data_IF_855251795097
#
_entry.id   IF_855251795097
#
_cell.length_a   1.000
_cell.length_b   1.000
_cell.length_c   1.000
_cell.angle_alpha   90.00
_cell.angle_beta   90.00
_cell.angle_gamma   90.00
#
_symmetry.space_group_name_H-M   'P 1'
#
loop_
_entity.id
_entity.type
_entity.pdbx_description
1 polymer ?
#
# COMPACT_ATOMS: atom_id res chain seq x y z
N UNK A 1 -6.59 -17.51 -28.75
CA UNK A 1 -5.40 -17.14 -28.15
C UNK A 1 -5.29 -17.90 -26.91
N UNK A 2 -3.50 -18.39 -26.96
CA UNK A 2 -3.69 -19.65 -25.80
C UNK A 2 -3.80 -18.46 -24.43
N UNK A 3 -4.46 -19.04 -23.28
CA UNK A 3 -4.59 -18.58 -22.16
C UNK A 3 -2.95 -18.21 -21.26
N UNK A 4 -1.64 -18.96 -21.50
CA UNK A 4 -0.52 -19.13 -21.31
C UNK A 4 0.32 -18.32 -21.36
N UNK A 5 0.37 -16.79 -22.02
CA UNK A 5 1.27 -15.94 -22.49
C UNK A 5 0.96 -14.81 -21.32
N UNK A 6 -0.19 -14.94 -20.61
CA UNK A 6 -0.60 -13.92 -19.26
C UNK A 6 -0.66 -13.78 -17.77
N UNK A 7 -0.57 -15.27 -17.82
CA UNK A 7 -0.96 -15.81 -16.40
C UNK A 7 0.44 -15.85 -15.39
N UNK A 8 1.68 -16.51 -15.60
CA UNK A 8 2.76 -16.04 -14.94
C UNK A 8 3.47 -14.87 -14.31
N UNK A 9 3.65 -13.96 -15.19
CA UNK A 9 3.82 -12.78 -15.30
C UNK A 9 2.86 -11.82 -14.43
N UNK A 10 1.84 -11.78 -14.12
CA UNK A 10 1.07 -10.81 -13.71
C UNK A 10 1.24 -11.47 -12.17
N UNK A 11 1.18 -12.55 -11.81
CA UNK A 11 1.47 -12.85 -9.88
C UNK A 11 3.37 -12.14 -9.87
N UNK A 12 4.30 -12.50 -10.13
CA UNK A 12 5.32 -12.53 -10.24
C UNK A 12 5.82 -10.61 -10.18
N UNK A 13 4.69 -9.74 -11.05
CA UNK A 13 4.80 -8.51 -11.34
C UNK A 13 4.02 -8.18 -10.05
N UNK A 14 2.81 -9.02 -9.65
CA UNK A 14 1.99 -8.10 -8.28
C UNK A 14 3.00 -8.06 -6.94
N UNK A 15 3.62 -9.11 -6.91
CA UNK A 15 4.79 -9.81 -5.93
C UNK A 15 5.76 -8.12 -5.60
N UNK A 16 6.55 -8.25 -7.09
CA UNK A 16 7.72 -6.99 -7.32
C UNK A 16 6.84 -5.78 -6.96
N UNK A 17 5.84 -5.84 -7.17
CA UNK A 17 5.11 -4.18 -7.02
C UNK A 17 4.63 -4.17 -5.97
N UNK A 18 4.22 -5.22 -5.02
CA UNK A 18 3.82 -5.04 -3.33
C UNK A 18 5.51 -4.84 -2.68
N UNK A 19 6.20 -6.00 -2.93
CA UNK A 19 7.54 -5.16 -2.15
C UNK A 19 8.00 -3.81 -2.26
N UNK A 20 8.41 -3.19 -3.46
CA UNK A 20 8.58 -2.40 -3.83
C UNK A 20 7.78 -1.10 -2.97
N UNK A 21 6.48 -1.87 -3.60
CA UNK A 21 5.58 -0.37 -2.54
C UNK A 21 5.76 -0.48 -1.04
N UNK A 22 6.10 -1.64 -0.64
CA UNK A 22 6.50 -1.78 0.92
C UNK A 22 7.87 -1.03 1.51
N UNK A 23 9.07 -0.87 0.60
CA UNK A 23 10.00 -0.34 0.48
C UNK A 23 9.68 0.86 0.42
N UNK A 24 9.00 1.38 -0.51
CA UNK A 24 8.82 2.66 -0.85
C UNK A 24 7.71 3.53 0.09
N UNK A 25 6.65 2.62 0.42
CA UNK A 25 6.21 3.18 1.80
C UNK A 25 6.97 3.49 2.78
N UNK A 26 7.77 2.68 3.49
CA UNK A 26 9.09 2.93 4.21
C UNK A 26 9.61 4.12 4.14
N UNK A 27 10.41 4.72 3.03
CA UNK A 27 11.27 5.60 2.60
C UNK A 27 10.17 6.51 2.66
N UNK A 28 9.28 6.88 2.18
CA UNK A 28 8.16 8.01 1.96
C UNK A 28 8.09 8.37 3.25
N UNK A 29 7.44 7.52 4.26
CA UNK A 29 6.99 8.05 5.56
C UNK A 29 7.83 8.05 6.48
N UNK A 30 9.26 7.69 6.27
CA UNK A 30 10.60 7.99 7.15
C UNK A 30 11.09 9.33 6.54
N UNK A 31 11.01 9.53 5.11
CA UNK A 31 11.32 10.89 4.52
C UNK A 31 10.84 12.17 5.22
N UNK A 32 9.31 12.20 5.34
CA UNK A 32 8.27 12.74 5.56
C UNK A 32 8.73 12.85 7.22
N UNK A 33 8.37 11.99 7.95
CA UNK A 33 8.69 12.37 9.25
C UNK A 33 10.37 13.29 9.51
N UNK A 34 10.92 12.77 9.03
CA UNK A 34 12.35 13.01 9.32
C UNK A 34 12.81 14.85 8.69
N UNK A 35 11.90 15.21 7.24
CA UNK A 35 11.85 16.51 6.79
C UNK A 35 10.67 17.30 7.73
N UNK A 36 9.82 16.71 8.38
CA UNK A 36 8.52 17.58 8.80
C UNK A 36 8.41 17.04 10.06
N UNK A 37 8.92 16.81 11.00
CA UNK A 37 9.10 16.13 12.02
C UNK A 37 7.57 16.81 13.02
N UNK A 38 7.58 18.16 12.82
CA UNK A 38 5.96 19.02 13.66
C UNK A 38 4.93 18.15 13.08
N UNK A 39 4.14 18.10 13.72
CA UNK A 39 2.91 17.75 13.36
C UNK A 39 2.05 18.72 12.73
N UNK A 40 1.57 18.61 11.73
CA UNK A 40 0.91 19.95 11.01
C UNK A 40 -0.52 19.45 11.25
N UNK A 41 -0.90 20.36 12.58
CA UNK A 41 -2.36 20.44 12.97
C UNK A 41 -3.73 20.94 12.39
N UNK A 42 -3.30 22.18 11.43
CA UNK A 42 -3.67 22.84 11.18
C UNK A 42 -3.84 22.62 9.53
N UNK A 43 -4.80 22.24 8.64
CA UNK A 43 -4.35 22.27 7.32
C UNK A 43 -3.81 23.02 6.29
N UNK A 44 -4.23 24.27 7.06
CA UNK A 44 -3.92 25.21 6.41
C UNK A 44 -1.96 25.52 6.08
N UNK A 45 -1.45 25.07 7.45
CA UNK A 45 0.09 25.67 7.77
C UNK A 45 0.61 24.48 6.77
N UNK A 46 0.20 23.72 6.11
CA UNK A 46 0.98 22.77 4.92
C UNK A 46 1.45 23.53 3.79
N UNK A 47 1.20 24.78 3.54
CA UNK A 47 1.77 26.01 2.64
C UNK A 47 2.99 26.35 3.61
N UNK A 48 3.16 26.62 4.80
CA UNK A 48 4.69 26.98 5.54
C UNK A 48 5.32 26.07 5.50
N UNK A 49 5.27 24.88 5.84
CA UNK A 49 5.61 23.51 5.63
C UNK A 49 6.75 23.45 4.32
N UNK A 50 5.74 23.24 3.33
CA UNK A 50 5.91 23.24 1.78
C UNK A 50 6.82 24.28 1.29
N UNK A 51 6.99 25.25 1.78
CA UNK A 51 7.48 26.61 1.22
C UNK A 51 9.14 27.10 2.30
N UNK A 52 9.06 25.93 3.40
CA UNK A 52 10.48 25.89 4.08
C UNK A 52 11.43 24.90 3.47
N UNK A 53 10.89 23.96 2.77
CA UNK A 53 10.96 23.26 1.97
C UNK A 53 10.57 22.70 0.27
N UNK A 54 10.48 23.48 -0.21
CA UNK A 54 9.66 22.84 -1.83
C UNK A 54 9.70 21.67 -2.53
N UNK A 55 11.33 21.51 -2.39
CA UNK A 55 12.31 20.60 -3.22
C UNK A 55 12.14 19.36 -2.73
N UNK A 56 12.30 19.19 -0.89
CA UNK A 56 11.18 17.83 -0.38
C UNK A 56 10.38 17.56 -0.21
N UNK A 57 9.15 18.73 -0.07
CA UNK A 57 7.53 18.68 -0.20
C UNK A 57 7.31 17.85 -1.74
N UNK A 58 8.16 18.03 -2.95
CA UNK A 58 7.71 17.26 -4.22
C UNK A 58 8.35 16.46 -3.93
N UNK A 59 9.53 16.24 -3.56
CA UNK A 59 9.98 14.56 -3.41
C UNK A 59 9.03 14.06 -2.99
N UNK A 60 8.52 14.49 -1.48
CA UNK A 60 7.76 12.89 -0.44
C UNK A 60 6.61 13.13 -1.96
N UNK A 61 5.62 13.68 -2.31
CA UNK A 61 4.71 14.07 -2.88
C UNK A 61 5.09 12.86 -4.51
N UNK A 62 5.89 12.39 -4.56
CA UNK A 62 6.36 12.06 -5.66
C UNK A 62 6.48 10.23 -5.20
N UNK A 63 7.11 9.93 -3.71
CA UNK A 63 7.29 8.87 -3.48
C UNK A 63 5.88 7.99 -2.72
N UNK A 64 5.12 9.15 -2.38
CA UNK A 64 3.87 8.66 -1.40
C UNK A 64 2.84 8.21 -3.09
N UNK A 65 3.11 9.16 -4.05
CA UNK A 65 1.98 8.64 -5.04
C UNK A 65 2.72 7.53 -6.07
N UNK A 66 3.92 7.19 -6.19
CA UNK A 66 4.61 5.72 -6.22
C UNK A 66 3.96 4.92 -5.83
N UNK A 67 4.37 5.07 -4.78
CA UNK A 67 4.06 3.78 -3.17
C UNK A 67 2.36 3.71 -3.26
N UNK A 68 1.29 4.20 -3.41
CA UNK A 68 0.06 4.17 -3.96
C UNK A 68 -0.27 3.56 -5.28
N UNK A 69 0.70 4.32 -6.62
CA UNK A 69 0.70 3.54 -7.70
C UNK A 69 0.67 2.05 -7.93
N UNK A 70 1.50 1.87 -7.34
CA UNK A 70 2.27 0.23 -7.17
C UNK A 70 1.37 -0.78 -6.28
N UNK A 71 0.78 -0.26 -5.75
CA UNK A 71 -0.03 -0.64 -4.44
C UNK A 71 -1.26 -1.32 -5.39
N UNK A 72 -1.87 -0.58 -5.81
CA UNK A 72 -2.64 -0.96 -7.00
C UNK A 72 -2.67 -2.08 -7.85
N UNK A 73 -1.66 -2.55 -8.54
CA UNK A 73 -1.75 -3.94 -9.36
C UNK A 73 -1.18 -4.52 -8.23
N UNK A 74 -0.43 -4.65 -7.37
CA UNK A 74 0.10 -5.48 -5.94
C UNK A 74 -1.47 -6.17 -4.75
N UNK A 75 -2.32 -5.27 -4.74
CA UNK A 75 -3.65 -5.67 -4.61
C UNK A 75 -4.87 -6.57 -5.03
N UNK A 76 -4.85 -6.18 -6.70
CA UNK A 76 -5.06 -6.71 -7.61
C UNK A 76 -4.74 -8.36 -7.57
N UNK A 77 -3.23 -8.44 -7.61
CA UNK A 77 -2.92 -9.88 -7.34
C UNK A 77 -2.68 -10.36 -6.35
N UNK A 78 -3.36 -9.79 -5.65
CA UNK A 78 -3.48 -10.44 -3.92
C UNK A 78 -4.87 -10.62 -3.95
N UNK A 79 -6.02 -9.95 -4.69
CA UNK A 79 -7.25 -10.21 -3.97
C UNK A 79 -7.55 -11.57 -5.19
N UNK A 80 -6.75 -11.76 -6.24
CA UNK A 80 -6.88 -12.82 -7.17
C UNK A 80 -5.87 -13.99 -6.24
N UNK A 81 -4.88 -13.91 -5.49
CA UNK A 81 -4.36 -14.91 -5.06
C UNK A 81 -4.91 -15.41 -3.62
N UNK A 82 -5.93 -14.39 -3.58
CA UNK A 82 -6.44 -15.00 -1.75
C UNK A 82 -7.80 -15.30 -2.48
N UNK A 83 -8.60 -14.81 -2.96
CA UNK A 83 -9.94 -15.54 -4.04
C UNK A 83 -9.90 -16.84 -4.35
N UNK A 84 -8.95 -17.31 -4.86
CA UNK A 84 -8.30 -18.90 -5.42
C UNK A 84 -8.79 -19.59 -4.06
N UNK A 85 -8.59 -19.66 -3.18
CA UNK A 85 -9.01 -20.27 -1.52
C UNK A 85 -10.25 -19.54 -1.08
N UNK A 86 -10.33 -18.35 -0.52
CA UNK A 86 -11.24 -17.55 0.19
C UNK A 86 -11.72 -16.53 -0.66
N UNK A 87 -12.45 -16.64 -1.41
CA UNK A 87 -13.19 -15.52 -1.95
C UNK A 87 -13.78 -14.53 -1.22
N UNK A 88 -14.64 -14.77 -0.15
CA UNK A 88 -15.34 -13.75 0.62
C UNK A 88 -14.27 -12.66 1.01
N UNK A 89 -12.73 -13.12 1.85
CA UNK A 89 -12.17 -12.59 2.13
C UNK A 89 -11.79 -11.00 0.88
N UNK A 90 -11.24 -11.67 -0.07
CA UNK A 90 -10.59 -11.67 -1.33
C UNK A 90 -12.06 -10.56 -1.70
N UNK A 91 -13.31 -10.65 -1.69
CA UNK A 91 -14.47 -10.12 -2.15
C UNK A 91 -14.56 -8.75 -1.13
N UNK A 92 -14.81 -8.86 0.18
CA UNK A 92 -14.92 -7.94 0.97
C UNK A 92 -13.63 -6.83 1.12
N UNK A 93 -12.15 -7.53 1.03
CA UNK A 93 -10.87 -6.62 1.08
C UNK A 93 -10.91 -6.03 -0.27
N UNK A 94 -11.64 -6.58 -1.69
CA UNK A 94 -11.17 -5.89 -2.72
C UNK A 94 -12.53 -4.14 -2.69
N UNK A 95 -13.50 -5.04 -2.46
CA UNK A 95 -14.69 -3.67 -2.54
C UNK A 95 -13.65 -2.46 -1.05
N UNK A 96 -13.09 -2.79 -0.41
CA UNK A 96 -12.50 -1.75 0.27
C UNK A 96 -10.96 -0.81 -0.14
N UNK A 97 -10.46 -1.91 -0.40
CA UNK A 97 -9.33 -1.66 -0.76
C UNK A 97 -9.11 -1.18 -2.09
N UNK A 98 -9.59 -1.55 -3.20
CA UNK A 98 -9.35 -0.61 -4.30
C UNK A 98 -9.95 0.62 -4.25
N UNK A 99 -11.27 1.15 -4.14
CA UNK A 99 -11.63 2.71 -4.22
C UNK A 99 -10.44 3.32 -3.36
N UNK A 100 -10.39 2.56 -1.69
CA UNK A 100 -9.70 3.48 -1.23
C UNK A 100 -8.08 3.46 -1.53
N UNK A 101 -6.96 2.58 -1.98
CA UNK A 101 -6.27 3.06 -3.04
C UNK A 101 -6.52 3.83 -4.18
N UNK A 102 -7.12 4.01 -4.68
CA UNK A 102 -7.79 4.71 -5.86
C UNK A 102 -7.56 6.10 -5.19
N UNK A 103 -8.67 6.73 -4.32
CA UNK A 103 -8.50 8.01 -3.70
C UNK A 103 -7.55 8.37 -3.04
N UNK A 104 -6.50 7.20 -2.46
CA UNK A 104 -5.42 7.50 -1.93
C UNK A 104 -4.20 8.10 -2.60
N UNK A 105 -4.36 7.68 -3.83
CA UNK A 105 -3.35 8.01 -4.90
C UNK A 105 -3.72 9.61 -5.72
N UNK A 106 -4.87 9.34 -5.67
CA UNK A 106 -5.49 10.99 -6.15
C UNK A 106 -5.12 11.83 -5.17
N UNK A 107 -6.11 11.53 -4.14
CA UNK A 107 -6.14 12.47 -3.03
C UNK A 107 -4.73 12.82 -2.69
N UNK A 108 -3.45 11.91 -2.20
CA UNK A 108 -2.21 12.10 -1.77
C UNK A 108 -1.23 13.34 -3.09
N UNK A 109 -1.52 12.99 -4.04
CA UNK A 109 -1.49 14.04 -5.43
C UNK A 109 -1.98 14.82 -5.37
N UNK A 110 -3.07 15.40 -5.40
CA UNK A 110 -3.79 16.52 -5.53
C UNK A 110 -3.38 17.16 -4.13
N UNK A 111 -3.60 16.58 -3.47
CA UNK A 111 -3.45 17.47 -1.98
C UNK A 111 -2.01 18.22 -1.82
N UNK A 112 -1.17 17.07 -1.72
CA UNK A 112 0.62 17.61 -1.52
C UNK A 112 0.73 18.77 -2.59
N UNK A 113 0.24 18.31 -3.97
CA UNK A 113 0.56 19.28 -5.22
C UNK A 113 -0.10 20.72 -4.81
N UNK A 114 -1.30 20.46 -4.51
CA UNK A 114 -1.95 21.59 -4.02
C UNK A 114 -1.18 22.79 -3.06
N UNK A 115 -0.68 22.39 -2.00
CA UNK A 115 0.15 22.80 -1.09
C UNK A 115 1.27 23.44 -1.82
N UNK A 116 1.93 22.83 -2.48
CA UNK A 116 3.57 22.89 -3.13
C UNK A 116 3.25 23.86 -4.19
N UNK A 117 2.29 24.21 -4.63
CA UNK A 117 1.63 25.17 -5.72
C UNK A 117 1.76 26.36 -5.08
N UNK A 118 0.69 26.52 -4.18
CA UNK A 118 0.57 27.89 -3.34
C UNK A 118 1.87 27.85 -2.67
N UNK A 119 2.57 27.26 -1.89
CA UNK A 119 3.74 27.76 -1.39
C UNK A 119 5.04 28.23 -2.26
N UNK A 120 4.74 27.54 -4.40
CA UNK A 120 6.12 27.93 -5.15
C UNK A 120 4.97 29.34 -5.57
N UNK A 121 3.98 29.75 -5.47
CA UNK A 121 3.53 30.94 -6.12
C UNK A 121 3.46 31.94 -4.91
N UNK A 122 4.15 31.94 -3.26
CA UNK A 122 4.10 32.73 -2.56
C UNK A 122 2.61 32.97 -2.04
N UNK A 123 2.04 31.90 -1.75
CA UNK A 123 0.72 32.26 -1.16
C UNK A 123 0.79 31.97 0.35
N UNK A 124 0.01 32.93 1.22
CA UNK A 124 0.50 32.89 2.42
C UNK A 124 -0.78 31.67 3.38
N UNK A 125 -0.90 31.14 4.38
CA UNK A 125 -1.24 30.50 5.29
C UNK A 125 -2.60 31.03 5.46
N UNK A 126 -2.38 32.37 5.99
CA UNK A 126 -3.87 33.15 6.17
C UNK A 126 -4.62 33.66 5.18
N UNK A 127 -3.85 33.57 3.99
CA UNK A 127 -4.93 33.57 2.40
C UNK A 127 -5.54 32.36 2.49
N UNK A 128 -4.94 31.45 2.70
CA UNK A 128 -5.55 30.02 2.14
C UNK A 128 -6.29 29.06 3.20
N UNK A 129 -6.37 29.95 4.55
CA UNK A 129 -6.90 29.06 5.48
C UNK A 129 -8.89 29.21 5.53
N UNK A 130 -9.41 30.20 4.98
CA UNK A 130 -10.96 30.45 4.85
C UNK A 130 -10.87 29.43 3.94
N UNK A 131 -10.10 29.04 2.96
CA UNK A 131 -10.68 27.81 1.71
C UNK A 131 -10.33 26.47 2.45
N UNK A 132 -9.13 26.01 3.29
CA UNK A 132 -8.98 24.74 3.88
C UNK A 132 -9.98 24.43 4.97
N UNK A 133 -10.35 25.65 5.86
CA UNK A 133 -11.54 25.94 6.40
C UNK A 133 -12.84 25.26 5.74
N UNK A 134 -13.54 26.22 4.80
CA UNK A 134 -14.35 25.63 4.15
C UNK A 134 -14.64 23.94 3.89
N UNK A 135 -13.00 23.38 3.28
CA UNK A 135 -13.24 22.33 2.81
C UNK A 135 -13.24 21.10 4.60
N UNK A 136 -12.56 21.64 5.46
CA UNK A 136 -12.02 20.37 7.09
C UNK A 136 -13.86 20.50 6.99
N UNK A 137 -14.59 21.71 7.31
CA UNK A 137 -16.01 21.86 7.52
C UNK A 137 -17.15 20.91 6.40
N UNK A 138 -16.65 20.60 5.09
CA UNK A 138 -17.52 20.39 4.22
C UNK A 138 -17.72 18.90 4.21
N UNK A 139 -19.37 18.37 3.95
CA UNK A 139 -19.51 17.03 4.56
C UNK A 139 -19.35 15.69 3.34
N UNK A 140 -19.00 16.51 2.55
CA UNK A 140 -18.84 16.11 1.32
C UNK A 140 -17.32 15.30 0.93
N UNK A 141 -16.47 16.59 1.56
CA UNK A 141 -14.79 16.23 1.30
C UNK A 141 -14.56 15.07 2.77
N UNK A 142 -14.96 15.61 3.67
CA UNK A 142 -14.66 14.58 5.16
C UNK A 142 -15.54 13.05 4.62
N UNK A 143 -16.47 12.92 4.03
CA UNK A 143 -16.97 11.38 3.41
C UNK A 143 -15.98 11.01 2.76
N UNK A 144 -15.52 11.40 1.81
CA UNK A 144 -14.32 11.26 0.64
C UNK A 144 -12.43 10.76 1.33
N UNK A 145 -12.21 11.97 2.17
CA UNK A 145 -11.33 11.10 3.31
C UNK A 145 -11.05 10.12 4.27
N UNK A 146 -12.83 9.96 4.64
CA UNK A 146 -13.35 8.67 5.37
C UNK A 146 -13.28 7.59 4.29
N UNK A 147 -13.64 7.30 3.19
CA UNK A 147 -13.57 6.53 2.07
C UNK A 147 -12.07 6.31 1.89
N UNK A 148 -11.10 7.00 1.82
CA UNK A 148 -9.83 7.11 1.87
C UNK A 148 -9.11 5.97 2.92
N UNK A 149 -9.51 7.00 4.20
CA UNK A 149 -8.67 5.93 5.25
C UNK A 149 -9.22 5.18 5.88
N UNK A 150 -10.47 4.49 5.49
CA UNK A 150 -11.37 3.42 5.84
C UNK A 150 -10.94 1.87 4.49
N UNK A 151 -11.02 2.57 3.08
CA UNK A 151 -10.79 1.41 2.47
C UNK A 151 -9.50 0.97 2.30
N UNK A 152 -8.77 2.14 2.36
CA UNK A 152 -7.16 1.50 2.23
C UNK A 152 -6.55 0.43 3.84
N UNK A 153 -6.88 1.17 4.78
CA UNK A 153 -6.62 0.46 6.11
C UNK A 153 -7.44 -0.59 6.32
N UNK A 154 -8.56 -0.76 6.26
CA UNK A 154 -9.63 -1.91 6.59
C UNK A 154 -9.75 -2.73 5.30
N UNK A 155 -9.35 -2.46 4.14
CA UNK A 155 -9.07 -3.36 3.02
C UNK A 155 -7.99 -3.96 3.17
N UNK A 156 -6.79 -3.77 3.27
CA UNK A 156 -5.60 -4.14 3.20
C UNK A 156 -5.35 -5.09 4.52
N UNK A 157 -6.43 -4.78 5.87
CA UNK A 157 -6.48 -5.56 7.29
C UNK A 157 -6.59 -7.11 6.94
N UNK A 158 -8.01 -6.36 6.11
CA UNK A 158 -9.10 -7.73 5.73
C UNK A 158 -8.12 -8.67 4.66
N UNK A 159 -7.48 -8.34 3.58
CA UNK A 159 -6.94 -8.81 2.42
C UNK A 159 -5.71 -9.86 2.99
N UNK A 160 -4.93 -9.26 3.68
CA UNK A 160 -3.81 -9.25 4.59
C UNK A 160 -4.08 -10.65 5.80
N UNK A 161 -5.12 -11.16 6.58
CA UNK A 161 -6.10 -11.38 7.36
C UNK A 161 -6.52 -12.66 6.06
N UNK A 162 -7.04 -12.50 5.05
CA UNK A 162 -7.07 -13.37 4.22
C UNK A 162 -6.80 -14.48 3.27
N UNK A 163 -5.25 -13.41 2.94
CA UNK A 163 -3.90 -14.23 2.63
C UNK A 163 -3.23 -15.19 4.29
N UNK A 164 -3.61 -15.14 5.07
CA UNK A 164 -3.44 -16.15 6.14
C UNK A 164 -4.12 -17.15 6.50
N UNK A 165 -5.49 -16.82 6.14
CA UNK A 165 -6.40 -18.10 6.30
C UNK A 165 -6.55 -19.10 4.67
N UNK A 166 -5.98 -18.09 3.89
CA UNK A 166 -5.49 -19.24 2.55
C UNK A 166 -4.54 -19.86 3.05
N UNK A 167 -3.44 -19.36 4.22
CA UNK A 167 -2.33 -20.18 3.78
C UNK A 167 -1.33 -19.80 2.96
N UNK A 168 -1.47 -18.35 2.68
CA UNK A 168 -0.39 -17.73 1.89
C UNK A 168 0.58 -17.41 2.37
N UNK A 169 0.61 -16.61 3.74
CA UNK A 169 1.36 -16.03 4.42
C UNK A 169 1.50 -16.68 6.07
N UNK A 170 1.96 -16.11 6.81
CA UNK A 170 2.66 -16.47 8.41
C UNK A 170 1.54 -16.02 8.90
N UNK A 171 1.29 -15.78 10.13
CA UNK A 171 0.17 -15.04 10.97
C UNK A 171 1.02 -13.77 11.40
N UNK A 172 2.25 -13.73 11.09
CA UNK A 172 3.05 -12.57 11.39
C UNK A 172 2.97 -11.22 10.51
N UNK A 173 2.37 -11.49 9.80
CA UNK A 173 2.20 -10.51 8.21
C UNK A 173 1.10 -9.68 8.72
N UNK A 174 0.09 -10.23 8.70
CA UNK A 174 -1.14 -9.37 9.33
C UNK A 174 -1.25 -8.75 10.44
N UNK A 175 -0.33 -9.53 11.77
CA UNK A 175 0.06 -8.52 12.95
C UNK A 175 0.51 -7.41 12.92
N UNK A 176 1.69 -7.70 11.63
CA UNK A 176 2.57 -6.72 11.57
C UNK A 176 1.84 -5.66 11.09
N UNK A 177 1.11 -5.60 9.64
CA UNK A 177 0.24 -4.34 9.41
C UNK A 177 -1.01 -3.93 9.99
N UNK A 178 -1.19 -4.54 10.91
CA UNK A 178 -2.44 -4.49 12.31
C UNK A 178 -1.40 -3.35 13.13
N UNK A 179 -0.47 -4.14 14.03
CA UNK A 179 0.72 -2.88 14.58
C UNK A 179 1.12 -1.92 14.38
N UNK A 180 1.40 -1.79 13.22
CA UNK A 180 2.07 -0.71 12.49
C UNK A 180 0.83 0.61 12.29
N UNK A 181 -0.52 0.14 11.82
CA UNK A 181 -1.54 0.74 11.27
C UNK A 181 -1.85 1.14 12.93
N UNK A 182 -1.91 0.60 14.05
CA UNK A 182 -2.45 0.70 14.83
C UNK A 182 -1.80 1.58 15.77
N UNK A 183 -0.68 1.24 15.53
CA UNK A 183 0.78 2.49 16.12
C UNK A 183 0.48 3.80 15.24
N UNK A 184 0.25 3.40 14.25
CA UNK A 184 0.39 5.05 13.34
C UNK A 184 -0.56 6.07 13.37
N UNK A 185 -1.44 5.05 14.28
CA UNK A 185 -3.16 6.22 14.65
C UNK A 185 -2.41 6.68 16.36
N UNK A 186 -2.15 6.24 17.02
CA UNK A 186 -2.10 6.21 18.61
C UNK A 186 -0.68 6.93 18.95
N UNK A 187 0.38 6.78 17.59
CA UNK A 187 1.79 7.81 18.12
C UNK A 187 2.06 8.54 17.29
N UNK A 188 2.95 9.71 18.32
CA UNK A 188 2.84 11.11 17.77
C UNK A 188 4.58 11.03 17.85
N UNK A 189 5.06 11.53 16.89
CA UNK A 189 6.56 12.13 16.54
C UNK A 189 7.36 10.74 15.94
N UNK A 190 8.63 11.47 15.51
CA UNK A 190 9.59 10.49 14.18
C UNK A 190 9.88 9.06 14.92
N UNK A 191 10.32 9.09 15.85
CA UNK A 191 10.79 7.52 16.42
C UNK A 191 9.34 6.43 16.03
N UNK A 192 8.23 6.40 16.65
CA UNK A 192 7.02 5.34 16.77
C UNK A 192 6.92 5.56 15.07
N UNK A 193 6.85 6.65 14.37
CA UNK A 193 6.73 6.64 13.01
C UNK A 193 7.04 6.43 11.99
N UNK A 194 8.54 5.55 12.30
CA UNK A 194 10.01 5.12 11.69
C UNK A 194 9.56 3.78 11.98
N UNK A 195 8.66 3.26 12.89
CA UNK A 195 8.67 1.71 13.71
C UNK A 195 7.25 1.89 12.58
N UNK A 196 6.38 2.19 12.20
CA UNK A 196 5.37 2.30 11.89
C UNK A 196 5.69 1.83 10.27
N UNK A 197 6.89 2.77 9.65
CA UNK A 197 7.64 3.07 8.35
C UNK A 197 8.20 1.00 8.13
N UNK A 198 8.69 0.87 9.44
CA UNK A 198 9.55 -0.47 9.33
C UNK A 198 7.97 -1.90 9.36
N UNK A 199 7.66 -1.97 9.90
CA UNK A 199 6.03 -2.88 10.17
C UNK A 199 5.43 -2.50 9.17
N UNK A 200 5.24 -1.62 8.24
CA UNK A 200 4.23 -1.61 6.46
C UNK A 200 5.25 -2.31 5.99
N UNK A 201 6.39 -1.82 5.55
CA UNK A 201 7.31 -2.40 4.75
C UNK A 201 7.36 -4.19 4.79
N UNK A 202 7.59 -4.77 6.35
CA UNK A 202 7.99 -5.97 6.45
C UNK A 202 6.52 -6.76 6.04
N UNK A 203 5.72 -6.07 6.38
CA UNK A 203 4.14 -6.89 6.00
C UNK A 203 3.99 -6.58 4.66
N UNK A 204 3.76 -5.44 4.42
CA UNK A 204 3.86 -5.73 2.35
C UNK A 204 5.05 -6.97 2.04
N UNK A 205 6.65 -6.92 2.19
CA UNK A 205 7.06 -7.64 1.92
C UNK A 205 6.75 -9.27 1.96
N UNK A 206 6.38 -9.15 3.39
CA UNK A 206 5.76 -10.92 3.51
C UNK A 206 4.46 -11.46 2.80
N UNK A 207 3.79 -10.33 2.57
CA UNK A 207 2.35 -10.38 1.48
C UNK A 207 3.40 -10.49 0.19
N UNK A 208 4.21 -10.02 -0.43
CA UNK A 208 4.75 -10.27 -1.37
C UNK A 208 5.57 -11.74 -1.99
N UNK A 209 6.25 -11.85 -0.79
CA UNK A 209 6.54 -13.40 -0.47
C UNK A 209 5.42 -14.79 -0.53
N UNK A 210 4.59 -14.43 -0.07
CA UNK A 210 3.16 -15.10 0.02
C UNK A 210 2.62 -15.49 -1.78
N UNK A 211 2.70 -14.38 -2.15
CA UNK A 211 2.24 -14.05 -3.70
C UNK A 211 3.55 -15.01 -4.55
N UNK A 212 4.94 -14.82 -4.74
CA UNK A 212 5.74 -15.52 -5.21
C UNK A 212 6.01 -17.17 -4.63
N UNK A 213 6.05 -17.82 -3.63
CA UNK A 213 6.62 -18.69 -3.14
C UNK A 213 5.97 -20.29 -3.88
N UNK A 214 4.79 -19.84 -4.60
CA UNK A 214 3.82 -21.41 -4.96
C UNK A 214 4.83 -22.19 -5.86
N UNK A 215 5.68 -21.78 -6.64
CA UNK A 215 6.20 -22.22 -8.02
C UNK A 215 7.20 -23.34 -7.74
N UNK A 216 7.73 -23.09 -6.52
CA UNK A 216 8.60 -24.38 -6.17
C UNK A 216 8.26 -25.44 -6.12
N UNK A 217 7.38 -25.37 -5.14
CA UNK A 217 6.70 -26.77 -5.00
C UNK A 217 6.05 -27.59 -5.88
N UNK A 218 5.26 -26.99 -6.86
CA UNK A 218 4.79 -27.48 -8.19
C UNK A 218 5.70 -28.37 -9.28
N UNK A 219 6.06 -27.49 -9.28
CA UNK A 219 7.74 -28.35 -10.42
C UNK A 219 8.24 -29.27 -9.59
N UNK A 220 8.63 -29.62 -8.81
CA UNK A 220 9.13 -30.56 -8.18
C UNK A 220 8.82 -32.17 -8.15
N UNK A 221 7.43 -31.56 -8.32
CA UNK A 221 6.32 -33.26 -8.25
C UNK A 221 6.20 -33.59 -9.83
N UNK A 222 6.16 -33.02 -10.56
CA UNK A 222 6.34 -33.38 -11.69
C UNK A 222 7.93 -33.86 -12.77
N UNK A 223 8.47 -33.38 -11.97
CA UNK A 223 10.07 -33.65 -12.81
C UNK A 223 10.36 -35.64 -11.77
N UNK A 224 9.39 -35.52 -10.41
CA UNK A 224 9.84 -36.94 -9.98
C UNK A 224 9.02 -37.84 -10.90
N UNK A 225 7.54 -37.60 -11.35
CA UNK A 225 7.06 -38.87 -11.74
C UNK A 225 7.06 -39.07 -12.84
N UNK A 226 8.23 -37.94 -13.68
CA UNK A 226 8.14 -38.62 -15.15
C UNK A 226 9.74 -39.65 -15.01
N UNK A 227 10.07 -39.50 -14.01
CA UNK A 227 11.41 -40.65 -14.25
C UNK A 227 11.61 -42.16 -13.90
N UNK A 228 10.05 -42.69 -13.39
CA UNK A 228 9.88 -43.74 -12.58
C UNK A 228 9.14 -44.91 -13.77
N UNK A 229 8.92 -44.11 -14.97
CA UNK A 229 8.17 -44.98 -16.24
C UNK A 229 9.05 -45.87 -16.77
N UNK A 230 10.08 -46.31 -16.16
CA UNK A 230 11.15 -47.37 -16.92
C UNK A 230 10.35 -48.65 -17.54
N UNK A 231 10.38 -48.68 -18.84
CA UNK A 231 9.67 -49.96 -19.51
C UNK A 231 10.04 -51.16 -18.46
N UNK A 232 9.35 -52.35 -17.86
CA UNK A 232 9.42 -53.45 -17.34
C UNK A 232 10.27 -53.98 -18.86
N UNK A 233 11.31 -55.00 -18.75
CA UNK A 233 11.83 -55.32 -19.98
C UNK A 233 10.49 -56.77 -20.45
N UNK A 234 10.35 -56.77 -21.87
CA UNK A 234 10.20 -57.73 -22.29
C UNK A 234 10.69 -58.89 -23.16
N UNK A 235 10.46 -59.98 -22.07
CA UNK A 235 11.32 -61.47 -22.30
C UNK A 235 10.39 -62.08 -23.16
#
# INVERSE_FOLDING_TARGET
MSDLTTRPYGRRFAGIAMAASGVLYAAANAFYWVMFPDEVSETAANVDVAAADLGAWRIETILFALTHLLLLPATAGLIVAVGARRRLFATVGAVFAVPGLYFSTVHLWHYNAFFGALAGGGVSVEAIRPVTGALDEDPFVMAGFAVWILGFMIGLLVLSFGAWRAGLVSLWVPLALTGGQVLDFVSNGTAPKLVVSALMAAGLIGLALGIGLRRAAGTADETQDEGEAAPASRA
#
